data_IF_302869444027
#
_entry.id   IF_302869444027
#
_cell.length_a   1.000
_cell.length_b   1.000
_cell.length_c   1.000
_cell.angle_alpha   90.00
_cell.angle_beta   90.00
_cell.angle_gamma   90.00
#
_symmetry.space_group_name_H-M   'P 1'
#
loop_
_entity.id
_entity.type
_entity.pdbx_description
1 polymer ?
#
# COMPACT_ATOMS: atom_id res chain seq x y z
N UNK A 1 -2.67 14.00 2.18
CA UNK A 1 -3.21 15.13 2.33
C UNK A 1 -3.62 15.60 0.51
N UNK A 2 -4.72 16.39 0.77
CA UNK A 2 -5.13 16.97 -0.58
C UNK A 2 -4.82 18.19 -0.79
N UNK A 3 -4.24 18.75 -1.81
CA UNK A 3 -3.67 20.01 -2.21
C UNK A 3 -4.61 20.81 -3.06
N UNK A 4 -4.71 21.93 -3.26
CA UNK A 4 -4.57 22.70 -4.97
C UNK A 4 -3.85 22.48 -5.97
N UNK A 5 -4.04 22.02 -6.75
CA UNK A 5 -3.32 22.01 -7.89
C UNK A 5 -1.91 23.12 -8.17
N UNK A 6 -2.21 24.05 -8.19
CA UNK A 6 -2.32 25.22 -8.18
C UNK A 6 -0.43 25.42 -7.03
N UNK A 7 -0.38 24.33 -5.96
CA UNK A 7 0.60 24.17 -5.25
C UNK A 7 1.93 23.87 -5.82
N UNK A 8 2.16 22.60 -7.04
CA UNK A 8 3.16 22.29 -7.82
C UNK A 8 2.82 22.54 -9.00
N UNK A 9 1.87 23.49 -9.61
CA UNK A 9 1.38 23.96 -11.07
C UNK A 9 2.41 23.03 -11.92
N UNK A 10 2.31 21.92 -11.78
CA UNK A 10 2.89 20.67 -12.63
C UNK A 10 2.30 19.38 -12.81
N UNK A 11 2.20 19.02 -14.13
CA UNK A 11 1.25 17.61 -14.65
C UNK A 11 2.33 16.35 -14.41
N UNK A 12 3.47 17.08 -14.03
CA UNK A 12 4.30 15.88 -13.06
C UNK A 12 4.51 15.38 -12.34
N UNK A 13 4.27 14.03 -11.38
CA UNK A 13 4.41 13.66 -10.39
C UNK A 13 5.85 14.20 -9.66
N UNK A 14 6.02 14.58 -8.36
CA UNK A 14 7.08 14.45 -7.54
C UNK A 14 7.26 13.50 -6.82
N UNK A 15 8.25 12.68 -6.71
CA UNK A 15 9.04 12.16 -5.63
C UNK A 15 10.21 12.82 -4.95
N UNK A 16 9.69 12.64 -3.33
CA UNK A 16 10.91 13.00 -2.68
C UNK A 16 11.89 11.69 -2.20
N UNK A 17 12.64 11.16 -2.55
CA UNK A 17 13.28 9.86 -2.19
C UNK A 17 13.60 10.03 -0.77
N UNK A 18 14.14 10.81 -0.28
CA UNK A 18 14.66 10.77 1.26
C UNK A 18 14.17 11.95 2.05
N UNK A 19 13.17 11.36 3.06
CA UNK A 19 12.89 12.18 4.05
C UNK A 19 13.38 12.33 5.07
N UNK A 20 13.53 12.94 6.23
CA UNK A 20 14.75 12.88 7.60
C UNK A 20 14.36 11.60 8.36
N UNK A 21 13.17 10.60 8.17
CA UNK A 21 12.93 9.07 8.65
C UNK A 21 13.37 7.79 7.71
N UNK A 22 13.61 8.30 6.31
CA UNK A 22 14.07 7.62 5.49
C UNK A 22 12.91 6.88 4.75
N UNK A 23 11.47 7.64 4.91
CA UNK A 23 10.52 7.39 3.84
C UNK A 23 10.68 8.20 2.58
N UNK A 24 9.98 7.71 1.76
CA UNK A 24 9.40 8.29 0.44
C UNK A 24 7.91 9.19 0.37
N UNK A 25 7.86 10.41 0.16
CA UNK A 25 6.79 11.26 -0.23
C UNK A 25 6.75 11.41 -1.52
N UNK A 26 5.41 11.11 -2.38
CA UNK A 26 4.75 11.30 -3.47
C UNK A 26 3.89 12.99 -3.46
N UNK A 27 4.17 14.01 -3.99
CA UNK A 27 3.37 14.50 -4.76
C UNK A 27 3.05 14.26 -6.17
N UNK A 28 1.61 14.37 -6.22
CA UNK A 28 1.14 13.72 -7.32
C UNK A 28 -0.40 14.33 -7.85
N UNK A 29 -0.08 15.19 -8.77
CA UNK A 29 -0.82 15.59 -9.64
C UNK A 29 -2.41 14.45 -9.98
N UNK A 30 -3.48 15.03 -9.54
CA UNK A 30 -4.89 14.12 -9.91
C UNK A 30 -5.95 14.73 -9.98
N UNK A 31 -6.67 14.58 -11.20
CA UNK A 31 -8.05 15.26 -11.03
C UNK A 31 -7.82 16.74 -11.02
N UNK A 32 -7.66 17.48 -11.12
CA UNK A 32 -6.86 18.82 -10.73
C UNK A 32 -6.67 19.57 -9.00
N UNK A 33 -6.10 18.56 -8.42
CA UNK A 33 -5.83 18.82 -6.99
C UNK A 33 -4.37 18.13 -7.11
N UNK A 34 -3.28 17.90 -6.12
CA UNK A 34 -1.95 17.55 -5.82
C UNK A 34 -2.83 16.55 -4.57
N UNK A 35 -2.33 15.38 -5.21
CA UNK A 35 -2.25 14.56 -3.43
C UNK A 35 -0.62 14.50 -3.25
N UNK A 36 -0.74 14.43 -1.65
CA UNK A 36 0.96 14.35 -1.41
C UNK A 36 0.63 13.53 0.04
N UNK A 37 1.76 12.17 0.07
CA UNK A 37 1.93 11.25 0.87
C UNK A 37 2.68 10.22 0.19
N UNK A 38 3.30 8.99 1.17
CA UNK A 38 2.20 8.34 2.17
C UNK A 38 2.63 8.95 3.53
N UNK A 39 2.28 9.16 4.63
CA UNK A 39 2.97 8.65 5.90
C UNK A 39 2.75 7.59 5.95
N UNK A 40 3.14 7.01 7.19
CA UNK A 40 2.99 5.51 7.59
C UNK A 40 3.04 5.81 9.39
N UNK A 41 2.02 5.77 10.34
CA UNK A 41 2.27 5.94 11.63
C UNK A 41 1.48 4.85 11.96
N UNK A 42 2.10 4.19 13.22
CA UNK A 42 1.00 3.14 13.81
C UNK A 42 -0.46 3.55 14.36
N UNK A 43 -1.14 3.07 14.25
CA UNK A 43 -2.56 3.37 14.60
C UNK A 43 -3.25 2.05 15.95
N UNK A 44 -3.67 2.87 16.66
CA UNK A 44 -3.91 2.17 17.69
C UNK A 44 -5.71 1.92 18.21
N UNK A 45 -6.45 2.45 17.17
CA UNK A 45 -8.00 2.50 17.73
C UNK A 45 -8.10 2.41 16.47
N UNK A 46 -8.06 1.05 15.63
CA UNK A 46 -8.46 0.09 14.89
C UNK A 46 -10.00 0.17 14.44
N UNK A 47 -11.18 0.52 15.50
CA UNK A 47 -12.52 0.44 14.99
C UNK A 47 -12.84 1.87 14.77
N UNK A 48 -11.48 2.93 14.29
CA UNK A 48 -12.13 3.94 14.27
C UNK A 48 -11.68 4.41 12.54
N UNK A 49 -12.58 4.78 12.02
CA UNK A 49 -12.08 5.43 10.93
C UNK A 49 -10.68 6.50 10.76
N UNK A 50 -9.65 6.15 10.35
CA UNK A 50 -8.19 6.77 10.20
C UNK A 50 -8.52 7.52 9.28
N UNK A 51 -8.19 8.67 9.87
CA UNK A 51 -8.16 10.25 9.27
C UNK A 51 -6.48 10.52 9.85
N UNK A 52 -6.38 11.65 8.56
CA UNK A 52 -4.74 12.50 8.72
C UNK A 52 -4.81 13.67 9.67
N UNK A 53 -3.68 13.04 10.71
CA UNK A 53 -3.69 13.58 12.08
C UNK A 53 -2.60 14.89 11.55
N UNK A 54 -3.06 15.93 12.75
CA UNK A 54 -2.00 16.84 12.48
C UNK A 54 -0.28 17.16 12.51
N UNK A 55 0.02 16.22 13.18
CA UNK A 55 1.48 15.46 13.28
C UNK A 55 1.96 15.24 11.64
N UNK A 56 0.88 14.23 11.10
CA UNK A 56 1.26 13.78 9.52
C UNK A 56 1.12 14.96 8.46
N UNK A 57 0.40 15.63 8.80
CA UNK A 57 0.31 16.98 8.25
C UNK A 57 1.54 17.90 7.96
N UNK A 58 2.51 17.80 9.66
CA UNK A 58 3.71 18.65 9.68
C UNK A 58 4.65 18.07 8.55
N UNK A 59 4.79 16.74 9.31
CA UNK A 59 6.01 16.40 8.49
C UNK A 59 5.52 16.14 6.82
N UNK A 60 4.44 16.12 6.65
CA UNK A 60 4.44 16.15 4.86
C UNK A 60 4.47 17.36 4.31
N UNK A 61 3.89 18.76 4.89
CA UNK A 61 4.72 20.37 4.59
C UNK A 61 5.93 20.10 5.08
N UNK A 62 6.47 19.98 5.61
CA UNK A 62 8.32 20.10 6.29
C UNK A 62 8.32 19.61 4.84
N UNK A 63 8.37 18.31 4.95
CA UNK A 63 8.86 17.42 3.18
C UNK A 63 8.64 17.99 1.99
N UNK A 64 7.59 18.71 1.91
CA UNK A 64 7.01 19.17 0.39
C UNK A 64 7.90 20.85 0.32
N UNK A 65 7.35 21.27 1.43
CA UNK A 65 8.18 22.82 0.94
C UNK A 65 9.53 23.18 0.77
N UNK A 66 10.44 22.67 1.44
CA UNK A 66 12.00 22.76 0.50
C UNK A 66 11.62 22.65 -1.29
N UNK A 67 10.94 22.26 -1.67
CA UNK A 67 10.94 21.77 -3.03
C UNK A 67 9.91 22.71 -3.91
N UNK A 68 9.22 23.95 -3.21
CA UNK A 68 8.29 25.04 -3.47
C UNK A 68 8.79 26.28 -3.74
N UNK A 69 8.26 26.91 -4.54
CA UNK A 69 8.28 28.09 -4.91
C UNK A 69 7.96 28.86 -3.82
N UNK A 70 6.80 28.69 -3.31
CA UNK A 70 6.12 29.25 -2.33
C UNK A 70 5.57 28.43 -1.58
N UNK A 71 5.90 28.30 0.03
CA UNK A 71 5.67 27.49 0.94
C UNK A 71 4.06 27.17 1.21
N UNK A 72 3.46 26.45 1.72
CA UNK A 72 1.88 25.94 1.87
C UNK A 72 2.45 25.44 3.44
N UNK A 73 1.08 26.39 4.23
CA UNK A 73 0.68 25.94 5.34
C UNK A 73 -0.41 25.08 5.50
N UNK A 74 -0.89 24.62 6.55
CA UNK A 74 -1.90 23.34 6.66
C UNK A 74 -3.85 24.40 6.08
N UNK A 75 -3.45 26.06 6.29
CA UNK A 75 -4.78 26.41 5.51
C UNK A 75 -4.69 25.71 4.39
N UNK A 76 -3.85 25.61 3.94
CA UNK A 76 -3.73 25.18 2.06
C UNK A 76 -4.07 23.65 1.84
N UNK A 77 -3.98 23.02 3.09
CA UNK A 77 -5.02 21.50 2.52
C UNK A 77 -6.67 21.68 2.47
N UNK A 78 -6.86 21.40 1.39
CA UNK A 78 -8.34 20.98 0.82
C UNK A 78 -9.30 19.85 1.71
N UNK A 79 -8.29 18.54 2.04
CA UNK A 79 -8.59 17.47 2.21
C UNK A 79 -7.79 16.59 3.04
N UNK A 80 -7.86 15.69 3.43
CA UNK A 80 -6.93 14.59 4.27
C UNK A 80 -7.99 13.01 4.15
N UNK A 81 -7.03 12.01 3.95
CA UNK A 81 -7.93 10.47 4.08
C UNK A 81 -6.45 9.91 4.70
N UNK A 82 -7.29 8.54 5.14
CA UNK A 82 -5.81 7.61 5.49
C UNK A 82 -6.41 6.41 5.28
N UNK A 83 -5.75 5.18 5.91
CA UNK A 83 -6.31 4.01 5.60
C UNK A 83 -5.45 2.73 6.36
N UNK A 84 -5.78 2.21 7.26
CA UNK A 84 -4.97 0.89 7.56
C UNK A 84 -4.28 0.04 6.55
N UNK A 85 -3.16 -0.60 6.75
CA UNK A 85 -2.33 -1.82 6.20
C UNK A 85 -2.58 -2.63 6.82
N UNK A 86 -2.78 -3.85 6.03
CA UNK A 86 -3.34 -4.93 7.16
C UNK A 86 -1.42 -5.87 7.18
N UNK A 87 -0.92 -5.45 8.38
CA UNK A 87 0.36 -6.02 8.04
C UNK A 87 0.42 -7.58 9.02
N UNK A 88 1.16 -8.31 8.66
CA UNK A 88 0.83 -9.59 8.84
C UNK A 88 2.14 -10.01 10.30
N UNK A 89 1.56 -10.12 11.62
CA UNK A 89 2.91 -10.71 11.69
C UNK A 89 3.45 -12.12 11.96
N UNK A 90 4.44 -12.52 11.60
CA UNK A 90 4.45 -13.97 11.43
C UNK A 90 4.39 -14.44 12.46
N UNK A 91 3.87 -15.59 12.34
CA UNK A 91 3.21 -16.51 13.38
C UNK A 91 4.52 -17.37 14.40
N UNK A 92 5.02 -16.84 14.96
CA UNK A 92 6.20 -16.97 15.91
C UNK A 92 5.89 -18.44 16.54
N UNK A 93 4.80 -19.44 16.45
CA UNK A 93 4.73 -20.52 17.05
C UNK A 93 5.60 -21.58 16.73
N UNK A 94 6.85 -21.54 15.84
CA UNK A 94 8.54 -22.07 15.72
C UNK A 94 9.86 -21.69 16.16
N UNK A 95 9.12 -20.55 16.77
CA UNK A 95 10.79 -20.04 17.49
C UNK A 95 10.58 -19.71 18.63
N UNK A 96 11.42 -19.83 19.73
CA UNK A 96 11.28 -20.14 20.88
C UNK A 96 10.87 -18.38 21.41
N UNK A 97 10.30 -18.46 23.06
CA UNK A 97 9.26 -17.64 24.03
C UNK A 97 10.56 -16.33 24.12
N UNK A 98 11.33 -15.85 23.37
CA UNK A 98 12.15 -14.42 23.82
C UNK A 98 11.52 -13.31 22.61
N UNK A 99 10.83 -13.49 21.64
CA UNK A 99 11.06 -12.51 21.03
C UNK A 99 9.79 -11.36 21.56
N UNK A 100 11.03 -10.13 21.81
CA UNK A 100 10.13 -8.74 22.04
C UNK A 100 9.20 -8.22 20.97
N UNK A 101 8.52 -7.53 21.02
CA UNK A 101 7.45 -7.11 20.13
C UNK A 101 8.60 -6.32 18.62
N UNK A 102 8.04 -7.12 17.62
CA UNK A 102 8.77 -6.96 16.28
C UNK A 102 8.38 -4.91 16.18
N UNK A 103 8.91 -4.42 15.69
CA UNK A 103 8.79 -3.22 15.77
C UNK A 103 7.69 -2.96 13.88
N UNK A 104 6.62 -2.37 13.87
CA UNK A 104 5.68 -2.33 12.72
C UNK A 104 6.97 -2.24 11.40
N UNK A 105 7.90 -1.45 11.52
CA UNK A 105 8.88 -1.22 10.03
C UNK A 105 9.42 -2.69 9.73
N UNK A 106 9.38 -4.06 10.33
CA UNK A 106 9.79 -4.71 10.38
C UNK A 106 9.02 -6.03 9.89
N UNK A 107 7.42 -5.59 10.03
CA UNK A 107 6.74 -6.48 9.71
C UNK A 107 6.59 -6.83 8.22
N UNK A 108 6.64 -8.18 7.71
CA UNK A 108 6.80 -8.22 6.18
C UNK A 108 4.98 -8.06 5.12
N UNK A 109 5.31 -7.12 4.08
CA UNK A 109 4.00 -6.85 3.66
C UNK A 109 3.96 -8.15 2.26
N UNK A 110 4.22 -9.47 2.71
CA UNK A 110 3.93 -10.51 1.53
C UNK A 110 2.85 -10.76 2.55
N UNK A 111 2.10 -11.64 1.64
CA UNK A 111 1.06 -12.73 2.21
C UNK A 111 0.92 -13.73 2.29
N UNK A 112 0.46 -14.31 3.55
CA UNK A 112 0.44 -15.76 4.40
C UNK A 112 -0.90 -16.36 4.00
N UNK A 113 -1.00 -17.54 4.14
CA UNK A 113 -2.35 -18.46 3.98
C UNK A 113 -1.97 -19.11 5.04
N UNK A 114 -3.07 -19.01 6.28
CA UNK A 114 -3.31 -20.00 7.39
C UNK A 114 -4.46 -21.23 6.48
N UNK A 115 -4.65 -22.30 7.16
CA UNK A 115 -5.81 -22.88 7.33
C UNK A 115 -5.69 -23.39 8.60
N UNK A 116 -7.24 -23.30 9.12
CA UNK A 116 -7.45 -24.03 9.91
C UNK A 116 -8.13 -25.28 9.91
N UNK A 117 -7.32 -26.21 10.44
CA UNK A 117 -7.57 -27.69 10.58
C UNK A 117 -8.89 -28.07 11.04
N UNK A 118 -9.90 -27.04 12.13
CA UNK A 118 -11.12 -27.30 12.71
C UNK A 118 -12.16 -26.84 12.16
N UNK A 119 -12.13 -25.63 11.20
CA UNK A 119 -13.22 -25.28 10.41
C UNK A 119 -12.93 -25.84 9.27
N UNK A 120 -11.76 -25.92 8.60
CA UNK A 120 -11.33 -26.13 7.38
C UNK A 120 -10.98 -24.84 6.54
N UNK A 121 -11.29 -23.85 7.03
CA UNK A 121 -11.02 -22.31 6.90
C UNK A 121 -9.73 -21.83 6.14
N UNK A 122 -9.49 -21.35 5.20
CA UNK A 122 -8.44 -21.25 4.52
C UNK A 122 -8.41 -19.41 4.73
N UNK A 123 -7.48 -18.48 5.22
CA UNK A 123 -7.33 -17.20 5.67
C UNK A 123 -5.85 -16.00 4.62
N UNK A 124 -6.44 -15.86 3.91
CA UNK A 124 -5.40 -15.13 2.96
C UNK A 124 -5.28 -13.59 4.17
N UNK A 125 -3.87 -13.65 4.19
CA UNK A 125 -3.35 -12.27 5.11
C UNK A 125 -2.47 -11.61 4.41
N UNK A 126 -2.66 -10.27 4.78
CA UNK A 126 -1.63 -9.20 4.55
C UNK A 126 -1.51 -9.18 2.79
N UNK A 127 0.14 -8.98 2.21
CA UNK A 127 0.15 -9.03 0.86
C UNK A 127 0.00 -7.54 0.45
N UNK A 128 -0.40 -7.41 -1.20
CA UNK A 128 -0.15 -5.73 -1.84
C UNK A 128 -1.03 -5.85 -2.96
N UNK A 129 -2.16 -4.89 -3.41
CA UNK A 129 -2.84 -4.66 -5.02
C UNK A 129 -2.08 -5.48 -5.75
N UNK A 130 -0.74 -5.00 -5.77
CA UNK A 130 -0.08 -5.28 -6.90
C UNK A 130 0.87 -6.88 -7.43
N UNK A 131 0.03 -7.73 -6.29
CA UNK A 131 0.72 -9.14 -6.22
C UNK A 131 -0.37 -9.76 -5.90
N UNK A 132 -1.68 -9.16 -6.06
CA UNK A 132 -3.12 -10.20 -6.37
C UNK A 132 -3.05 -11.36 -6.95
N UNK A 133 -2.84 -11.15 -8.14
CA UNK A 133 -2.48 -12.51 -8.41
C UNK A 133 -1.86 -13.86 -8.14
N UNK A 134 -0.59 -13.43 -7.79
CA UNK A 134 -0.30 -14.37 -7.39
C UNK A 134 -0.64 -14.74 -6.00
N UNK A 135 -1.21 -14.20 -4.99
CA UNK A 135 -1.79 -14.29 -3.84
C UNK A 135 -2.97 -14.89 -4.15
N UNK A 136 -3.75 -14.87 -4.81
CA UNK A 136 -4.88 -15.84 -5.15
C UNK A 136 -4.89 -16.99 -6.21
N UNK A 137 -3.49 -17.16 -6.68
CA UNK A 137 -2.60 -18.70 -6.98
C UNK A 137 -2.02 -19.11 -6.12
N UNK A 138 -1.72 -18.87 -5.65
CA UNK A 138 -1.12 -19.82 -3.58
C UNK A 138 -2.05 -20.09 -2.99
N UNK A 139 -3.51 -19.19 -2.52
CA UNK A 139 -4.56 -19.51 -2.24
C UNK A 139 -5.10 -20.78 -2.38
N UNK A 140 -5.02 -20.72 -4.30
CA UNK A 140 -6.08 -21.61 -4.50
C UNK A 140 -5.18 -23.03 -4.68
N UNK A 141 -3.68 -23.12 -4.69
CA UNK A 141 -2.99 -23.95 -4.73
C UNK A 141 -2.77 -25.03 -3.34
N UNK A 142 -3.16 -24.06 -2.33
CA UNK A 142 -3.37 -24.56 -0.69
C UNK A 142 -4.21 -25.47 -0.78
N UNK A 143 -5.32 -24.57 -1.12
CA UNK A 143 -6.57 -25.64 -1.29
C UNK A 143 -6.85 -27.03 -1.67
N UNK A 144 -6.01 -26.69 -3.57
CA UNK A 144 -6.02 -28.14 -4.06
C UNK A 144 -5.12 -28.53 -3.51
N UNK A 145 -3.94 -28.48 -2.87
CA UNK A 145 -3.55 -29.31 -1.79
C UNK A 145 -4.05 -29.95 -1.00
N UNK A 146 -5.14 -29.58 -0.33
CA UNK A 146 -5.88 -29.85 0.74
C UNK A 146 -6.45 -30.77 0.57
N UNK A 147 -7.35 -30.03 -1.02
CA UNK A 147 -7.76 -31.58 -1.34
C UNK A 147 -7.77 -32.18 -2.43
N UNK A 148 -6.42 -32.65 -2.29
CA UNK A 148 -5.88 -33.77 -3.08
C UNK A 148 -6.11 -33.55 -4.92
N UNK A 149 -6.34 -32.10 -5.12
CA UNK A 149 -6.65 -31.74 -6.51
C UNK A 149 -5.76 -31.62 -7.25
N UNK A 150 -4.89 -32.24 -8.46
CA UNK A 150 -4.42 -31.72 -9.03
C UNK A 150 -4.46 -30.94 -10.14
N UNK A 151 -4.12 -29.45 -10.26
CA UNK A 151 -4.18 -28.87 -10.58
C UNK A 151 -3.11 -27.58 -11.52
N UNK A 152 -2.90 -26.95 -12.43
CA UNK A 152 -1.86 -26.18 -12.58
C UNK A 152 -2.47 -24.65 -13.33
N UNK A 153 -2.10 -23.99 -12.34
CA UNK A 153 -2.40 -22.45 -12.47
C UNK A 153 -2.02 -21.75 -14.06
N UNK A 154 -3.08 -21.45 -14.64
CA UNK A 154 -3.01 -21.01 -15.94
C UNK A 154 -3.09 -19.50 -15.56
N UNK A 155 -3.31 -18.43 -14.89
CA UNK A 155 -3.45 -16.99 -14.81
C UNK A 155 -2.35 -15.83 -14.75
N UNK A 156 -0.70 -16.64 -15.21
CA UNK A 156 0.09 -15.99 -15.55
C UNK A 156 -0.27 -15.46 -17.14
N UNK A 157 -0.68 -16.33 -18.16
CA UNK A 157 -0.35 -15.94 -19.76
C UNK A 157 -2.15 -15.58 -19.65
N UNK A 158 -3.17 -15.51 -18.82
CA UNK A 158 -4.38 -15.19 -18.67
C UNK A 158 -4.82 -13.28 -18.98
N UNK A 159 -5.47 -13.11 -20.27
CA UNK A 159 -5.55 -11.96 -20.58
C UNK A 159 -6.72 -10.89 -19.96
N UNK A 160 -6.39 -10.25 -18.97
CA UNK A 160 -7.62 -9.84 -18.40
C UNK A 160 -8.42 -9.21 -19.61
N UNK A 161 -9.55 -8.92 -18.86
CA UNK A 161 -10.90 -7.81 -20.03
C UNK A 161 -10.36 -6.94 -20.24
N UNK A 162 -10.48 -6.19 -21.56
CA UNK A 162 -9.77 -4.61 -21.86
C UNK A 162 -8.28 -4.72 -22.63
N UNK A 163 -7.66 -6.00 -22.36
CA UNK A 163 -6.22 -5.82 -22.91
C UNK A 163 -6.25 -6.46 -23.95
N UNK A 164 -7.22 -6.56 -25.00
CA UNK A 164 -6.74 -6.63 -26.47
C UNK A 164 -6.45 -5.29 -27.31
N UNK A 165 -5.45 -5.97 -28.12
CA UNK A 165 -4.68 -4.12 -28.65
C UNK A 165 -3.68 -3.89 -27.53
N UNK A 166 -3.42 -4.25 -26.60
CA UNK A 166 -2.69 -3.86 -25.62
C UNK A 166 -0.89 -3.89 -26.12
N UNK A 167 -0.47 -3.11 -26.14
CA UNK A 167 0.80 -3.00 -26.80
C UNK A 167 1.95 -2.87 -25.97
N UNK A 168 3.41 -2.51 -25.56
CA UNK A 168 4.34 -1.49 -24.87
C UNK A 168 4.26 -0.45 -25.29
N UNK A 169 3.97 0.02 -25.93
CA UNK A 169 3.67 0.99 -26.67
C UNK A 169 2.27 1.77 -26.58
N UNK A 170 1.44 1.41 -26.02
CA UNK A 170 0.06 1.75 -26.17
C UNK A 170 -0.21 3.07 -25.33
N UNK A 171 1.11 3.53 -24.13
CA UNK A 171 1.08 4.37 -23.62
C UNK A 171 1.70 5.67 -24.35
N UNK A 172 2.52 5.52 -25.50
CA UNK A 172 2.47 6.44 -26.75
C UNK A 172 1.09 7.42 -27.48
N UNK A 173 -0.10 6.51 -27.77
CA UNK A 173 -1.01 6.44 -27.66
C UNK A 173 -2.28 7.32 -27.08
N UNK A 174 -1.94 7.45 -25.56
CA UNK A 174 -3.10 8.25 -24.80
C UNK A 174 -2.42 9.76 -25.02
#
# INVERSE_FOLDING_TARGET
AVLPYSTLGSDDAMLIPKTKDGRMVFAIPFQGRLMLGTTDEDYLTPDEEPVLESKEVDFLLETLNPFLAQAVDKDGITAGFGGLRPLVQPNLQHETRHSSRVAPKSLLRDHEIEHDPVSGLFSLLGGKWTTYRLMAQDAVDAVCQQLEIQATCRTADYRLVGAAGFTEDFWKKI
#
